data_IF_696400746090
#
_entry.id   IF_696400746090
#
_cell.length_a   1.000
_cell.length_b   1.000
_cell.length_c   1.000
_cell.angle_alpha   90.00
_cell.angle_beta   90.00
_cell.angle_gamma   90.00
#
_symmetry.space_group_name_H-M   'P 1'
#
loop_
_entity.id
_entity.type
_entity.pdbx_description
1 polymer ?
#
# COMPACT_ATOMS: atom_id res chain seq x y z
N UNK A 1 -24.90 7.41 -1.68
CA UNK A 1 -24.81 6.34 -2.21
C UNK A 1 -23.71 5.35 -2.29
N UNK A 2 -23.52 4.59 -1.29
CA UNK A 2 -22.67 3.78 -1.45
C UNK A 2 -22.66 2.76 -2.01
N UNK A 3 -21.62 2.16 -2.92
CA UNK A 3 -21.41 1.14 -3.43
C UNK A 3 -20.32 -0.02 -2.73
N UNK A 4 -20.72 -1.00 -2.56
CA UNK A 4 -19.98 -2.18 -1.77
C UNK A 4 -19.78 -3.11 -2.91
N UNK A 5 -18.37 -3.61 -3.85
CA UNK A 5 -18.00 -4.72 -4.46
C UNK A 5 -16.91 -5.05 -3.83
N UNK A 6 -16.64 -7.00 -4.19
CA UNK A 6 -16.12 -7.68 -3.40
C UNK A 6 -14.92 -7.67 -4.57
N UNK A 7 -13.41 -7.86 -4.27
CA UNK A 7 -12.88 -8.10 -5.38
C UNK A 7 -11.77 -9.13 -4.85
N UNK A 8 -11.62 -10.19 -6.02
CA UNK A 8 -10.68 -11.14 -5.77
C UNK A 8 -9.44 -10.79 -6.54
N UNK A 9 -8.29 -11.26 -5.62
CA UNK A 9 -6.96 -11.22 -5.88
C UNK A 9 -6.44 -10.90 -7.16
N UNK A 10 -7.30 -12.08 -8.51
CA UNK A 10 -6.70 -11.69 -9.74
C UNK A 10 -8.36 -11.46 -10.61
N UNK A 11 -8.92 -10.60 -9.88
CA UNK A 11 -10.10 -9.86 -10.91
C UNK A 11 -9.62 -8.24 -10.81
N UNK A 12 -9.55 -7.95 -12.73
CA UNK A 12 -9.85 -6.63 -12.70
C UNK A 12 -11.17 -6.08 -12.16
N UNK A 13 -10.53 -4.46 -11.21
CA UNK A 13 -11.85 -3.49 -10.86
C UNK A 13 -12.45 -3.49 -12.45
N UNK A 14 -14.05 -3.15 -12.38
CA UNK A 14 -15.18 -2.57 -13.07
C UNK A 14 -14.70 -1.37 -13.42
N UNK A 15 -13.36 -0.93 -12.96
CA UNK A 15 -12.78 0.85 -13.21
C UNK A 15 -12.58 1.00 -14.42
N UNK A 16 -12.16 1.83 -15.15
CA UNK A 16 -11.68 1.90 -16.53
C UNK A 16 -9.80 2.66 -15.93
N UNK A 17 -9.20 2.16 -17.02
CA UNK A 17 -7.71 2.66 -16.89
C UNK A 17 -7.86 4.42 -16.49
N UNK A 18 -6.99 4.70 -15.71
CA UNK A 18 -7.07 6.08 -15.82
C UNK A 18 -8.06 7.05 -15.12
N UNK A 19 -8.74 6.45 -14.67
CA UNK A 19 -10.11 7.03 -14.02
C UNK A 19 -9.90 8.04 -13.35
N UNK A 20 -8.65 8.39 -11.95
CA UNK A 20 -8.69 8.95 -10.56
C UNK A 20 -7.44 9.30 -11.04
N UNK A 21 -7.33 10.97 -10.39
CA UNK A 21 -5.95 11.27 -10.30
C UNK A 21 -5.36 11.20 -9.06
N UNK A 22 -6.05 10.85 -8.03
CA UNK A 22 -5.26 10.06 -6.62
C UNK A 22 -6.18 9.10 -6.15
N UNK A 23 -5.46 8.05 -5.81
CA UNK A 23 -6.02 6.84 -4.84
C UNK A 23 -5.45 6.96 -3.07
N UNK A 24 -6.19 7.19 -2.18
CA UNK A 24 -5.96 6.62 -0.80
C UNK A 24 -6.07 4.73 -0.49
N UNK A 25 -5.15 4.37 -0.04
CA UNK A 25 -5.18 2.74 0.61
C UNK A 25 -4.88 2.89 1.99
N UNK A 26 -5.75 3.54 2.58
CA UNK A 26 -5.19 3.67 4.05
C UNK A 26 -5.24 2.31 4.97
N UNK A 27 -4.90 1.73 5.99
CA UNK A 27 -4.94 0.92 6.53
C UNK A 27 -5.43 -0.79 6.04
N UNK A 28 -5.02 -0.76 5.01
CA UNK A 28 -5.23 -1.95 4.08
C UNK A 28 -4.54 -3.07 3.57
N UNK A 29 -3.44 -2.44 3.53
CA UNK A 29 -2.03 -3.05 3.11
C UNK A 29 -1.53 -4.17 4.36
N UNK A 30 -2.13 -5.16 4.91
CA UNK A 30 -1.66 -5.95 5.91
C UNK A 30 -2.13 -7.23 5.60
N UNK A 31 -1.14 -8.48 6.45
CA UNK A 31 -1.48 -10.22 6.30
C UNK A 31 -2.99 -9.90 6.19
N UNK A 32 -3.61 -10.81 5.29
CA UNK A 32 -5.25 -11.18 5.50
C UNK A 32 -5.48 -10.75 4.80
N UNK A 33 -5.86 -9.44 4.49
CA UNK A 33 -6.48 -7.82 3.91
C UNK A 33 -5.99 -8.19 2.00
N UNK A 34 -4.82 -7.12 2.17
CA UNK A 34 -5.02 -6.58 0.47
C UNK A 34 -3.54 -6.98 0.46
N UNK A 35 -3.38 -7.82 -0.52
CA UNK A 35 -2.11 -8.05 -1.01
C UNK A 35 -1.26 -6.99 -1.81
N UNK A 36 0.31 -6.86 -1.86
CA UNK A 36 0.89 -6.09 -2.40
C UNK A 36 0.70 -6.27 -3.96
N UNK A 37 0.31 -7.27 -4.55
CA UNK A 37 0.06 -7.32 -5.99
C UNK A 37 -1.38 -6.57 -6.63
N UNK A 38 -2.02 -6.21 -5.54
CA UNK A 38 -3.05 -5.36 -5.64
C UNK A 38 -2.66 -3.55 -6.36
N UNK A 39 -1.11 -3.48 -5.96
CA UNK A 39 -0.69 -2.35 -6.41
C UNK A 39 -0.52 -2.21 -7.87
N UNK A 40 -0.41 -3.09 -8.77
CA UNK A 40 -0.44 -2.92 -9.81
C UNK A 40 -2.22 -2.80 -10.35
N UNK A 41 -2.78 -3.07 -9.93
CA UNK A 41 -4.74 -2.50 -10.50
C UNK A 41 -4.79 -1.41 -9.86
N UNK A 42 -4.49 -0.49 -9.08
CA UNK A 42 -4.00 0.64 -8.63
C UNK A 42 -3.53 1.36 -9.36
N UNK A 43 -2.25 1.39 -9.56
CA UNK A 43 -1.08 1.93 -10.85
C UNK A 43 -2.49 1.79 -11.81
N UNK A 44 -3.16 0.71 -12.66
CA UNK A 44 -3.79 1.12 -13.84
C UNK A 44 -5.21 2.22 -13.51
N UNK A 45 -5.73 1.94 -12.55
CA UNK A 45 -6.75 3.00 -12.34
C UNK A 45 -6.53 4.31 -12.14
N UNK A 46 -5.21 4.92 -11.98
CA UNK A 46 -4.91 5.61 -11.34
C UNK A 46 -4.15 6.61 -13.11
N UNK A 47 -4.32 7.99 -13.15
CA UNK A 47 -3.85 8.64 -14.20
C UNK A 47 -2.37 8.93 -14.13
N UNK A 48 -1.75 8.45 -15.36
CA UNK A 48 0.03 9.64 -15.32
C UNK A 48 0.00 10.57 -14.47
N UNK A 49 1.11 10.62 -13.97
CA UNK A 49 1.21 11.81 -12.99
C UNK A 49 0.29 11.72 -11.93
N UNK A 50 -0.86 10.84 -11.47
CA UNK A 50 -1.63 10.70 -10.69
C UNK A 50 -0.98 10.36 -9.32
N UNK A 51 -1.36 10.53 -8.15
CA UNK A 51 -1.02 9.92 -6.99
C UNK A 51 -1.62 8.65 -6.60
N UNK A 52 -0.86 7.43 -5.83
CA UNK A 52 -1.59 6.71 -5.12
C UNK A 52 -0.83 6.96 -3.45
N UNK A 53 -1.59 7.26 -2.49
CA UNK A 53 -1.11 7.35 -1.48
C UNK A 53 -1.35 5.90 -0.29
N UNK A 54 -0.24 4.96 0.05
CA UNK A 54 -0.72 3.98 0.87
C UNK A 54 -0.46 3.86 2.19
N UNK A 55 -0.76 2.85 3.24
CA UNK A 55 0.17 2.77 4.17
C UNK A 55 -0.41 1.70 4.68
N UNK A 56 0.59 0.75 5.35
CA UNK A 56 0.70 -0.67 5.68
C UNK A 56 1.48 -0.66 7.61
N UNK A 57 0.60 -1.60 8.24
CA UNK A 57 1.58 -1.28 9.51
C UNK A 57 3.02 -1.79 9.24
N UNK A 58 3.70 -2.06 10.30
CA UNK A 58 5.61 -2.86 10.71
C UNK A 58 5.14 -2.92 12.04
N UNK A 59 5.07 -4.61 12.06
CA UNK A 59 5.54 -4.59 13.80
C UNK A 59 6.70 -5.31 13.74
N UNK A 60 7.41 -5.31 12.75
CA UNK A 60 8.81 -6.14 12.62
C UNK A 60 9.47 -5.93 10.78
N UNK A 61 10.52 -5.32 10.94
CA UNK A 61 10.93 -5.11 9.61
C UNK A 61 10.98 -6.52 8.65
N UNK A 62 11.52 -7.00 10.05
CA UNK A 62 11.30 -8.84 9.10
C UNK A 62 10.33 -9.18 8.83
N UNK A 63 9.23 -8.83 8.39
CA UNK A 63 7.89 -9.09 8.94
C UNK A 63 7.40 -9.37 7.08
N UNK A 64 7.13 -10.74 6.93
CA UNK A 64 7.52 -11.14 5.13
C UNK A 64 6.40 -10.32 4.39
N UNK A 65 5.40 -9.29 4.89
CA UNK A 65 4.73 -8.55 3.92
C UNK A 65 5.10 -7.23 3.35
N UNK A 66 6.35 -6.74 4.38
CA UNK A 66 6.86 -5.15 4.34
C UNK A 66 7.66 -5.40 3.13
N UNK A 67 8.37 -6.81 3.44
CA UNK A 67 9.25 -6.81 2.34
C UNK A 67 8.64 -7.61 0.83
N UNK A 68 7.69 -8.04 0.99
CA UNK A 68 6.97 -8.61 -0.33
C UNK A 68 6.28 -6.81 -0.90
N UNK A 69 6.05 -6.12 -0.05
CA UNK A 69 5.18 -4.89 -0.64
C UNK A 69 6.53 -4.20 -1.27
N UNK A 70 7.69 -3.93 -0.30
CA UNK A 70 8.62 -3.72 -1.30
C UNK A 70 9.52 -3.67 -2.03
N UNK A 71 9.36 -5.19 -2.01
CA UNK A 71 10.10 -5.81 -3.60
C UNK A 71 8.81 -5.42 -4.90
N UNK A 72 7.47 -5.48 -4.66
CA UNK A 72 6.57 -5.07 -6.12
C UNK A 72 6.88 -3.77 -5.69
N UNK A 73 7.02 -3.31 -5.34
CA UNK A 73 7.34 -1.30 -5.61
C UNK A 73 8.83 -1.01 -6.34
N UNK A 74 9.47 -1.62 -5.62
CA UNK A 74 11.01 -1.92 -6.46
C UNK A 74 10.51 -2.06 -7.94
N UNK A 75 10.32 -3.76 -7.93
CA UNK A 75 9.84 -4.27 -9.28
C UNK A 75 8.93 -2.89 -10.54
N UNK A 76 8.05 -2.64 -9.66
CA UNK A 76 7.27 -1.55 -10.49
C UNK A 76 7.97 -0.35 -10.78
N UNK A 77 8.81 0.25 -9.76
CA UNK A 77 9.80 1.61 -10.05
C UNK A 77 10.68 1.20 -11.15
N UNK A 78 11.50 0.10 -10.99
CA UNK A 78 12.25 -0.51 -12.25
C UNK A 78 11.46 -0.54 -13.38
N UNK A 79 10.63 -1.18 -13.38
CA UNK A 79 9.65 -1.17 -14.78
C UNK A 79 9.09 0.01 -15.66
N UNK A 80 9.10 1.18 -14.70
CA UNK A 80 8.94 2.08 -15.10
C UNK A 80 7.57 2.90 -14.92
N UNK A 81 7.16 2.05 -14.10
CA UNK A 81 5.46 2.52 -13.96
C UNK A 81 5.04 3.35 -12.69
N UNK A 82 6.18 3.64 -12.10
CA UNK A 82 5.58 4.58 -10.66
C UNK A 82 6.88 4.79 -10.10
N UNK A 83 7.02 5.98 -9.68
CA UNK A 83 7.90 6.74 -8.83
C UNK A 83 7.81 6.97 -7.27
N UNK A 84 8.62 6.04 -6.19
CA UNK A 84 8.39 6.46 -4.90
C UNK A 84 8.63 8.10 -4.57
N UNK A 85 7.57 8.77 -4.43
CA UNK A 85 7.51 10.15 -3.89
C UNK A 85 8.35 10.67 -2.60
N UNK A 86 7.58 10.02 -1.80
CA UNK A 86 8.13 10.09 -0.08
C UNK A 86 8.04 8.68 0.42
N UNK A 87 8.44 8.29 1.42
CA UNK A 87 8.17 7.25 2.23
C UNK A 87 8.21 7.77 3.72
N UNK A 88 7.54 7.95 5.10
CA UNK A 88 7.48 7.70 6.08
C UNK A 88 7.13 6.87 7.21
N UNK A 89 8.30 6.74 8.08
CA UNK A 89 8.01 5.29 9.13
C UNK A 89 7.77 6.04 10.24
N UNK A 90 6.48 6.01 10.70
CA UNK A 90 6.39 6.58 12.01
C UNK A 90 6.01 6.28 13.67
N UNK A 91 6.61 5.94 14.70
CA UNK A 91 6.04 5.19 15.97
C UNK A 91 4.99 5.50 16.00
N UNK A 92 3.79 4.39 16.08
CA UNK A 92 2.66 4.64 15.85
C UNK A 92 1.98 4.31 17.85
N UNK A 93 2.83 3.12 18.76
CA UNK A 93 3.36 2.95 20.06
C UNK A 93 3.23 1.91 20.17
N UNK A 94 2.99 1.49 21.59
CA UNK A 94 3.33 -0.63 22.13
C UNK A 94 1.86 -0.49 21.83
N UNK A 95 1.42 -1.72 21.79
CA UNK A 95 0.13 -2.74 21.71
C UNK A 95 -0.22 -2.63 22.49
N UNK A 96 0.42 -2.70 24.10
CA UNK A 96 0.12 -2.72 25.51
C UNK A 96 1.58 -1.89 26.07
N UNK A 97 1.08 -0.90 26.92
CA UNK A 97 1.95 0.18 27.65
C UNK A 97 2.48 -0.86 28.79
N UNK A 98 1.29 -1.85 29.13
CA UNK A 98 2.06 -2.86 30.66
C UNK A 98 2.56 -3.91 29.88
N UNK A 99 3.26 -4.13 28.62
CA UNK A 99 4.33 -5.23 28.49
C UNK A 99 5.37 -4.45 27.45
N UNK A 100 6.18 -4.50 28.13
CA UNK A 100 7.77 -3.87 27.88
C UNK A 100 8.59 -4.71 26.82
N UNK A 101 7.77 -5.89 26.47
CA UNK A 101 8.57 -7.18 25.67
C UNK A 101 8.21 -7.04 24.21
N UNK A 102 7.15 -6.39 24.07
CA UNK A 102 6.09 -6.42 22.35
C UNK A 102 6.96 -5.56 21.62
N UNK A 103 7.45 -5.90 20.31
CA UNK A 103 8.09 -4.67 19.45
C UNK A 103 7.13 -3.73 19.32
N UNK A 104 7.87 -2.12 19.02
CA UNK A 104 7.11 -0.93 18.70
C UNK A 104 6.20 -1.33 17.33
N UNK A 105 5.09 -0.45 17.49
CA UNK A 105 4.33 -0.31 15.92
C UNK A 105 4.76 1.07 15.29
N UNK A 106 5.26 0.53 14.03
CA UNK A 106 5.40 1.39 13.00
C UNK A 106 4.11 1.44 11.93
N UNK A 107 3.95 2.49 11.92
CA UNK A 107 3.28 2.92 10.78
C UNK A 107 4.02 3.67 9.43
N UNK A 108 4.08 2.78 8.18
CA UNK A 108 4.86 3.02 7.22
C UNK A 108 3.92 3.96 5.93
N UNK A 109 3.68 5.01 5.55
CA UNK A 109 3.05 5.73 4.73
C UNK A 109 4.07 6.05 3.20
N UNK A 110 3.49 5.55 2.28
CA UNK A 110 4.27 5.89 0.90
C UNK A 110 3.48 6.85 0.18
N UNK A 111 4.24 7.68 -0.52
CA UNK A 111 3.20 8.60 -2.00
C UNK A 111 4.03 8.31 -2.97
N UNK A 112 3.16 7.73 -4.17
CA UNK A 112 4.02 7.11 -5.31
C UNK A 112 3.23 7.76 -6.38
N UNK A 113 3.95 8.14 -6.97
CA UNK A 113 3.25 8.78 -8.73
C UNK A 113 3.77 7.64 -9.88
N UNK A 114 2.27 7.62 -10.41
CA UNK A 114 2.23 6.96 -11.91
C UNK A 114 2.94 7.87 -12.70
N UNK A 115 3.82 6.80 -13.51
CA UNK A 115 4.31 7.18 -14.74
C UNK A 115 3.61 6.65 -15.80
#
# INVERSE_FOLDING_TARGET
NLTQKIILPDTKLEIKDETYDAISCIGSFSPGQIRPIVLKELIRITKCGGLIILTSRDQKESNSFISELRSVMQSLEKAGQMKILKFNRELQGYKDLSESSEPPLYCCAYCLQVL
#
